data_IF_812169882263
#
_entry.id   IF_812169882263
#
_cell.length_a   1.000
_cell.length_b   1.000
_cell.length_c   1.000
_cell.angle_alpha   90.00
_cell.angle_beta   90.00
_cell.angle_gamma   90.00
#
_symmetry.space_group_name_H-M   'P 1'
#
loop_
_entity.id
_entity.type
_entity.pdbx_description
1 polymer ?
#
# COMPACT_ATOMS: atom_id res chain seq x y z
N UNK A 1 21.28 52.61 -35.47
CA UNK A 1 21.98 53.38 -35.93
C UNK A 1 22.18 54.83 -35.41
N UNK A 2 23.04 55.28 -34.43
CA UNK A 2 22.93 55.78 -33.29
C UNK A 2 23.10 57.62 -34.43
N UNK A 3 22.61 58.30 -33.93
CA UNK A 3 22.46 59.67 -35.08
C UNK A 3 24.22 60.36 -35.29
N UNK A 4 24.62 60.47 -33.78
CA UNK A 4 26.04 60.92 -33.59
C UNK A 4 27.05 60.60 -34.44
N UNK A 5 26.66 58.90 -34.87
CA UNK A 5 27.50 58.62 -36.21
C UNK A 5 27.37 58.95 -37.63
N UNK A 6 26.24 59.67 -37.51
CA UNK A 6 25.82 60.41 -39.05
C UNK A 6 26.32 61.44 -39.35
N UNK A 7 26.38 62.54 -37.82
CA UNK A 7 26.92 63.75 -37.77
C UNK A 7 28.74 63.52 -38.00
N UNK A 8 29.49 62.91 -37.63
CA UNK A 8 30.71 62.57 -37.90
C UNK A 8 31.43 62.02 -39.40
N UNK A 9 30.26 61.78 -39.74
CA UNK A 9 30.14 60.84 -41.26
C UNK A 9 30.67 62.12 -41.95
N UNK A 10 29.48 63.18 -41.89
CA UNK A 10 29.52 64.56 -41.95
C UNK A 10 30.60 65.55 -42.18
N UNK A 11 31.53 65.44 -41.73
CA UNK A 11 33.03 65.59 -41.23
C UNK A 11 33.30 65.63 -42.34
N UNK A 12 33.78 64.26 -42.71
CA UNK A 12 34.55 63.90 -43.63
C UNK A 12 34.63 64.19 -44.81
N UNK A 13 36.28 64.66 -45.73
CA UNK A 13 36.30 64.91 -46.43
C UNK A 13 35.74 64.54 -48.50
N UNK A 14 35.98 62.85 -48.08
CA UNK A 14 35.71 61.95 -48.73
C UNK A 14 34.00 62.31 -49.08
N UNK A 15 33.34 61.90 -47.89
CA UNK A 15 31.66 62.08 -47.93
C UNK A 15 31.28 63.26 -48.75
N UNK A 16 31.93 64.52 -47.70
CA UNK A 16 31.76 65.82 -48.70
C UNK A 16 31.97 66.19 -49.58
N UNK A 17 32.51 65.47 -50.87
CA UNK A 17 33.24 64.93 -51.98
C UNK A 17 32.03 64.77 -52.72
N UNK A 18 31.93 63.55 -52.27
CA UNK A 18 30.40 62.43 -53.07
C UNK A 18 29.38 62.99 -52.26
N UNK A 19 28.84 64.31 -52.10
CA UNK A 19 27.71 64.76 -51.96
C UNK A 19 27.33 65.95 -52.72
N UNK A 20 28.99 66.62 -53.10
CA UNK A 20 28.97 67.64 -53.89
C UNK A 20 28.73 67.21 -55.45
N UNK A 21 29.79 65.79 -55.99
CA UNK A 21 29.54 65.11 -57.08
C UNK A 21 28.03 64.41 -57.56
N UNK A 22 27.13 64.59 -56.56
CA UNK A 22 25.94 64.26 -56.61
C UNK A 22 25.00 65.28 -56.73
N UNK A 23 25.14 66.67 -56.04
CA UNK A 23 24.34 67.50 -56.25
C UNK A 23 25.03 68.25 -57.83
N UNK A 24 26.61 67.64 -58.30
CA UNK A 24 26.48 68.27 -59.55
C UNK A 24 26.06 68.15 -60.68
N UNK A 25 25.70 66.50 -60.11
CA UNK A 25 25.29 65.52 -61.45
C UNK A 25 24.23 66.14 -61.14
N UNK A 26 22.98 66.55 -60.34
CA UNK A 26 21.76 66.97 -60.40
C UNK A 26 21.29 68.30 -60.96
N UNK A 27 22.49 69.11 -61.21
CA UNK A 27 22.28 70.49 -61.96
C UNK A 27 22.16 70.22 -63.20
N UNK A 28 22.51 69.27 -64.00
CA UNK A 28 22.99 69.36 -65.63
C UNK A 28 21.77 69.20 -65.71
N UNK A 29 21.08 68.22 -65.14
CA UNK A 29 19.55 67.48 -66.25
C UNK A 29 18.70 68.85 -65.92
N UNK A 30 18.70 70.17 -65.55
CA UNK A 30 17.74 71.07 -65.42
C UNK A 30 18.02 72.39 -66.68
N UNK A 31 19.01 71.57 -67.56
CA UNK A 31 19.44 72.92 -68.57
C UNK A 31 19.27 72.72 -69.89
N UNK A 32 18.14 71.62 -70.26
CA UNK A 32 17.82 71.13 -71.61
C UNK A 32 16.66 71.95 -72.12
N UNK A 33 16.20 72.97 -71.83
CA UNK A 33 14.84 74.00 -72.43
C UNK A 33 15.04 75.27 -73.00
N UNK A 34 14.98 75.92 -74.09
CA UNK A 34 14.96 76.57 -74.79
C UNK A 34 16.01 76.98 -76.01
N UNK A 35 16.65 76.34 -77.17
CA UNK A 35 16.53 77.34 -78.05
C UNK A 35 16.20 76.60 -78.99
N UNK A 36 15.11 76.15 -79.65
CA UNK A 36 14.77 76.63 -81.00
C UNK A 36 13.37 77.30 -81.49
N UNK A 37 13.65 78.28 -81.98
CA UNK A 37 12.38 78.75 -82.75
C UNK A 37 12.97 79.19 -84.54
N UNK A 38 11.79 78.87 -85.08
CA UNK A 38 12.14 78.76 -86.31
C UNK A 38 13.59 78.23 -87.44
N UNK A 39 12.87 77.18 -87.94
CA UNK A 39 12.73 76.57 -89.86
C UNK A 39 11.40 76.13 -89.83
N UNK A 40 11.27 76.98 -90.37
CA UNK A 40 9.44 76.79 -91.46
C UNK A 40 10.13 76.41 -92.41
N UNK A 41 10.22 74.60 -92.11
CA UNK A 41 9.80 73.89 -93.19
C UNK A 41 8.52 72.94 -93.11
N UNK A 42 7.75 73.08 -93.84
CA UNK A 42 6.49 72.14 -94.22
C UNK A 42 6.78 70.96 -93.78
N UNK A 43 6.62 69.66 -92.72
CA UNK A 43 6.15 68.09 -93.02
C UNK A 43 4.76 68.60 -92.21
N UNK A 44 4.19 68.32 -93.20
CA UNK A 44 2.64 67.63 -92.55
C UNK A 44 3.08 66.34 -91.35
N UNK A 45 2.60 67.07 -90.03
CA UNK A 45 2.44 66.31 -89.02
C UNK A 45 1.10 65.55 -89.59
N UNK A 46 1.09 64.47 -89.79
CA UNK A 46 0.12 63.88 -89.87
C UNK A 46 -0.40 63.12 -88.73
N UNK A 47 -1.08 64.18 -88.37
CA UNK A 47 -2.17 63.65 -87.21
C UNK A 47 -3.05 62.88 -86.80
N UNK A 48 -3.38 62.52 -87.79
CA UNK A 48 -4.28 61.15 -88.15
C UNK A 48 -3.70 59.91 -87.64
N UNK A 49 -2.29 59.88 -88.15
CA UNK A 49 -1.22 59.01 -87.26
C UNK A 49 -1.58 58.84 -85.90
N UNK A 50 -1.02 60.22 -85.37
CA UNK A 50 -0.76 60.47 -84.03
C UNK A 50 -2.13 59.75 -82.97
N UNK A 51 -3.07 60.33 -83.93
CA UNK A 51 -4.36 59.94 -83.16
C UNK A 51 -4.73 58.37 -82.76
N UNK A 52 -4.43 57.92 -84.12
CA UNK A 52 -4.51 56.19 -84.16
C UNK A 52 -3.46 55.63 -83.10
N UNK A 53 -1.90 55.86 -82.98
CA UNK A 53 -0.95 55.18 -81.81
C UNK A 53 -1.53 55.95 -80.59
N UNK A 54 -2.28 57.18 -80.59
CA UNK A 54 -3.00 57.29 -78.77
C UNK A 54 -3.95 56.30 -78.56
N UNK A 55 -5.20 56.08 -79.66
CA UNK A 55 -5.85 55.33 -79.27
C UNK A 55 -5.92 53.80 -79.36
N UNK A 56 -4.68 53.44 -79.65
CA UNK A 56 -3.87 51.77 -79.05
C UNK A 56 -3.80 51.97 -77.69
N UNK A 57 -2.71 52.91 -77.33
CA UNK A 57 -2.65 53.40 -76.12
C UNK A 57 -3.24 53.45 -75.30
N UNK A 58 -4.13 53.91 -75.18
CA UNK A 58 -5.46 54.35 -74.65
C UNK A 58 -6.42 52.98 -74.36
N UNK A 59 -6.15 52.03 -75.38
CA UNK A 59 -6.96 50.91 -75.10
C UNK A 59 -6.07 49.76 -74.51
N UNK A 60 -4.83 49.86 -74.66
CA UNK A 60 -4.05 48.73 -74.04
C UNK A 60 -3.91 49.15 -72.50
N UNK A 61 -3.82 50.74 -72.06
CA UNK A 61 -4.59 51.02 -70.99
C UNK A 61 -5.56 51.08 -70.07
N UNK A 62 -6.75 50.58 -70.98
CA UNK A 62 -8.04 50.92 -70.33
C UNK A 62 -7.47 48.67 -69.94
N UNK A 63 -7.24 47.90 -70.98
CA UNK A 63 -6.99 46.88 -70.62
C UNK A 63 -6.24 46.43 -69.65
N UNK A 64 -5.03 46.96 -69.42
CA UNK A 64 -4.06 46.93 -68.38
C UNK A 64 -5.01 47.47 -66.92
N UNK A 65 -5.65 48.45 -66.74
CA UNK A 65 -6.76 48.93 -65.39
C UNK A 65 -7.57 47.50 -65.43
N UNK A 66 -7.66 46.98 -66.62
CA UNK A 66 -8.46 45.87 -65.96
C UNK A 66 -8.19 44.81 -65.38
N UNK A 67 -6.82 44.57 -65.76
CA UNK A 67 -5.64 43.40 -64.96
C UNK A 67 -5.71 43.87 -63.58
N UNK A 68 -5.19 45.07 -63.45
CA UNK A 68 -4.44 45.57 -62.33
C UNK A 68 -6.27 45.47 -61.27
N UNK A 69 -7.44 45.58 -61.89
CA UNK A 69 -8.47 45.71 -60.66
C UNK A 69 -8.82 44.37 -60.39
N UNK A 70 -8.70 43.16 -61.14
CA UNK A 70 -8.53 42.18 -61.25
C UNK A 70 -7.74 41.58 -60.44
N UNK A 71 -6.34 42.03 -60.42
CA UNK A 71 -5.28 41.14 -59.71
C UNK A 71 -5.87 42.19 -58.01
N UNK A 72 -6.21 43.48 -57.93
CA UNK A 72 -6.71 43.94 -56.68
C UNK A 72 -7.57 43.10 -55.89
N UNK A 73 -8.24 42.46 -57.01
CA UNK A 73 -9.73 41.71 -56.06
C UNK A 73 -9.34 40.52 -55.85
N UNK A 74 -8.59 39.90 -56.38
CA UNK A 74 -7.77 38.37 -55.89
C UNK A 74 -7.00 38.76 -54.67
N UNK A 75 -5.78 39.90 -54.66
CA UNK A 75 -4.88 39.87 -53.02
C UNK A 75 -5.70 40.35 -51.86
N UNK A 76 -7.19 41.25 -52.56
CA UNK A 76 -8.10 41.33 -51.14
C UNK A 76 -8.67 40.03 -50.35
N UNK A 77 -9.15 38.95 -51.67
CA UNK A 77 -9.56 37.91 -51.30
C UNK A 77 -8.20 36.64 -50.56
N UNK A 78 -7.42 36.91 -50.86
CA UNK A 78 -6.28 36.26 -50.43
C UNK A 78 -5.57 36.78 -49.25
N UNK A 79 -5.64 38.37 -48.62
CA UNK A 79 -5.37 38.86 -47.28
C UNK A 79 -6.51 38.65 -46.78
N UNK A 80 -7.85 38.29 -46.85
CA UNK A 80 -8.82 38.13 -46.03
C UNK A 80 -8.73 36.71 -45.77
N UNK A 81 -8.26 35.73 -46.33
CA UNK A 81 -7.77 34.13 -45.76
C UNK A 81 -6.67 34.35 -45.31
N UNK A 82 -5.78 34.80 -45.60
CA UNK A 82 -4.74 35.15 -44.51
C UNK A 82 -4.83 35.39 -43.12
N UNK A 83 -5.92 36.83 -43.21
CA UNK A 83 -6.31 37.12 -41.52
C UNK A 83 -7.18 36.05 -40.94
N UNK A 84 -8.26 35.23 -41.55
CA UNK A 84 -9.02 34.68 -40.83
C UNK A 84 -8.27 33.21 -40.86
N UNK A 85 -7.08 32.64 -41.36
CA UNK A 85 -6.07 31.46 -40.79
C UNK A 85 -5.61 31.99 -40.07
N UNK A 86 -4.83 33.34 -39.64
CA UNK A 86 -3.68 34.07 -38.88
C UNK A 86 -4.92 33.60 -36.97
N UNK A 87 -6.34 34.12 -37.64
CA UNK A 87 -7.31 34.02 -36.48
C UNK A 87 -7.36 32.53 -35.96
N UNK A 88 -7.53 31.95 -36.73
CA UNK A 88 -7.33 29.89 -36.33
C UNK A 88 -6.27 29.25 -35.75
N UNK A 89 -5.35 29.95 -36.21
CA UNK A 89 -3.66 29.27 -35.49
C UNK A 89 -3.88 30.39 -34.21
N UNK A 90 -4.14 31.65 -33.79
CA UNK A 90 -4.14 32.38 -32.35
C UNK A 90 -5.16 31.19 -31.43
N UNK A 91 -6.14 30.72 -32.06
CA UNK A 91 -7.46 29.85 -31.24
C UNK A 91 -6.23 28.50 -30.98
N UNK A 92 -6.15 28.21 -31.87
CA UNK A 92 -5.22 27.07 -31.69
C UNK A 92 -3.94 27.15 -30.81
N UNK A 93 -3.27 27.81 -31.03
CA UNK A 93 -1.97 28.45 -29.88
C UNK A 93 -2.77 28.73 -28.61
N UNK A 94 -3.60 29.13 -27.97
CA UNK A 94 -4.31 29.24 -26.84
C UNK A 94 -4.51 27.86 -26.38
N UNK A 95 -5.15 27.20 -27.05
CA UNK A 95 -5.74 25.71 -27.03
C UNK A 95 -4.53 24.66 -26.88
N UNK A 96 -3.78 24.68 -27.24
CA UNK A 96 -2.36 24.06 -26.83
C UNK A 96 -2.07 24.12 -25.67
N UNK A 97 -1.75 25.58 -25.43
CA UNK A 97 -1.13 26.13 -24.24
C UNK A 97 -1.92 25.81 -22.96
N UNK A 98 -3.19 25.75 -23.27
CA UNK A 98 -4.17 25.45 -22.29
C UNK A 98 -4.18 23.76 -21.68
N UNK A 99 -4.31 22.67 -23.00
CA UNK A 99 -4.35 21.69 -23.05
C UNK A 99 -3.04 20.87 -22.26
N UNK A 100 -1.39 21.68 -22.32
CA UNK A 100 -0.17 21.70 -21.95
C UNK A 100 -0.25 21.65 -20.39
N UNK A 101 -1.36 23.11 -20.06
CA UNK A 101 -0.89 23.07 -18.27
C UNK A 101 -2.01 21.79 -17.84
N UNK A 102 -2.96 21.73 -18.48
CA UNK A 102 -3.38 20.59 -17.86
C UNK A 102 -2.90 19.08 -18.09
N UNK A 103 -2.06 18.91 -18.99
CA UNK A 103 -1.27 17.92 -18.63
C UNK A 103 -0.35 17.71 -17.95
N UNK A 104 0.17 18.93 -17.35
CA UNK A 104 1.33 18.90 -16.45
C UNK A 104 0.46 18.87 -15.05
N UNK A 105 -0.75 19.45 -15.18
CA UNK A 105 -1.47 18.87 -13.79
C UNK A 105 -1.41 17.79 -13.26
N UNK A 106 -2.10 17.06 -14.09
CA UNK A 106 -2.20 15.46 -14.03
C UNK A 106 -1.21 14.81 -13.78
N UNK A 107 -0.08 15.04 -14.50
CA UNK A 107 1.30 14.34 -14.26
C UNK A 107 1.74 14.63 -13.40
N UNK A 108 1.39 15.78 -12.15
CA UNK A 108 1.77 15.98 -10.69
C UNK A 108 0.58 15.06 -9.83
N UNK A 109 -0.58 15.09 -10.23
CA UNK A 109 -1.54 14.26 -9.68
C UNK A 109 -1.18 13.09 -9.79
N UNK A 110 -0.78 12.56 -10.71
CA UNK A 110 -0.40 11.24 -10.80
C UNK A 110 0.79 10.77 -9.65
N UNK A 111 1.70 11.40 -9.61
CA UNK A 111 3.02 11.07 -9.15
C UNK A 111 2.76 11.22 -7.88
N UNK A 112 1.70 12.27 -7.10
CA UNK A 112 1.13 12.51 -5.62
C UNK A 112 0.38 11.32 -5.27
N UNK A 113 -0.63 10.29 -6.34
CA UNK A 113 -1.27 9.69 -6.05
C UNK A 113 -0.23 8.06 -5.85
N UNK A 114 0.61 8.16 -6.80
CA UNK A 114 1.53 6.86 -6.57
C UNK A 114 2.06 6.75 -5.53
N UNK A 115 2.63 8.38 -4.91
CA UNK A 115 3.47 8.21 -3.13
C UNK A 115 2.44 8.03 -2.33
N UNK A 116 1.14 8.20 -2.42
CA UNK A 116 0.02 7.63 -1.46
C UNK A 116 -0.11 6.43 -1.82
N UNK A 117 0.11 5.54 -3.03
CA UNK A 117 0.09 3.91 -2.86
C UNK A 117 1.07 3.41 -2.57
N UNK A 118 2.22 3.82 -2.96
CA UNK A 118 3.41 2.98 -2.27
C UNK A 118 3.30 3.02 -1.25
N UNK A 119 2.96 4.19 -0.09
CA UNK A 119 2.72 4.74 1.50
C UNK A 119 1.94 3.42 1.97
N UNK A 120 0.52 3.46 1.71
CA UNK A 120 -0.48 2.88 2.01
C UNK A 120 0.48 1.01 1.59
N UNK A 121 0.67 0.63 0.73
CA UNK A 121 1.54 -0.76 0.88
C UNK A 121 2.61 -0.73 1.97
N UNK A 122 3.50 0.00 1.75
CA UNK A 122 4.45 -0.11 2.73
C UNK A 122 3.59 0.06 4.17
N UNK A 123 2.50 0.63 4.74
CA UNK A 123 2.03 0.42 6.15
C UNK A 123 1.30 -0.98 5.63
N UNK A 124 0.53 -1.45 4.71
CA UNK A 124 0.06 -3.17 4.85
C UNK A 124 0.78 -3.98 5.17
N UNK A 125 1.95 -3.81 4.33
CA UNK A 125 3.12 -4.84 4.35
C UNK A 125 3.54 -5.19 6.22
N UNK A 126 3.59 -3.47 6.26
CA UNK A 126 4.09 -4.28 7.85
C UNK A 126 3.06 -4.37 8.95
N UNK A 127 2.12 -4.17 8.49
CA UNK A 127 0.17 -4.73 9.58
C UNK A 127 0.35 -6.00 9.53
N UNK A 128 0.63 -6.60 7.99
CA UNK A 128 0.65 -7.83 7.74
C UNK A 128 1.46 -8.77 8.60
N UNK A 129 3.25 -8.39 8.69
CA UNK A 129 3.97 -9.00 9.03
C UNK A 129 4.01 -8.73 10.83
N UNK A 130 3.50 -7.65 11.42
CA UNK A 130 2.90 -7.46 12.71
C UNK A 130 1.58 -8.83 12.98
N UNK A 131 0.71 -8.44 12.11
CA UNK A 131 -0.48 -9.65 12.84
C UNK A 131 0.14 -10.95 12.59
N UNK A 132 1.09 -11.44 11.69
CA UNK A 132 1.73 -13.01 11.09
C UNK A 132 2.77 -13.71 12.64
N UNK A 133 3.49 -12.59 12.94
CA UNK A 133 4.49 -12.24 14.29
C UNK A 133 3.36 -12.57 15.83
N UNK A 134 2.31 -12.09 15.53
CA UNK A 134 1.30 -12.11 16.70
C UNK A 134 0.21 -13.48 17.05
N UNK A 135 0.15 -13.89 15.19
CA UNK A 135 -0.73 -15.01 15.42
C UNK A 135 0.45 -16.23 16.11
N UNK A 136 1.71 -16.13 15.08
CA UNK A 136 2.96 -17.22 15.69
C UNK A 136 2.84 -17.38 17.45
N UNK A 137 2.84 -16.05 17.93
CA UNK A 137 2.93 -15.68 19.32
C UNK A 137 2.14 -16.42 20.27
N UNK A 138 0.42 -16.22 19.47
CA UNK A 138 -0.39 -16.51 20.02
C UNK A 138 -0.57 -18.28 19.63
N UNK A 139 0.24 -18.79 18.79
CA UNK A 139 0.39 -20.21 19.01
C UNK A 139 0.55 -21.10 19.81
N UNK A 140 1.87 -20.30 20.08
CA UNK A 140 2.90 -20.64 20.67
C UNK A 140 2.71 -20.29 22.33
N UNK A 141 1.79 -19.20 22.13
CA UNK A 141 1.07 -19.19 24.25
C UNK A 141 0.37 -20.87 24.32
N UNK A 142 -0.66 -21.18 23.03
CA UNK A 142 -1.64 -22.08 23.20
C UNK A 142 -0.77 -23.07 23.01
N UNK A 143 0.42 -23.83 22.57
CA UNK A 143 1.10 -24.67 22.77
C UNK A 143 1.82 -25.14 23.70
N UNK A 144 2.15 -23.73 24.41
CA UNK A 144 3.17 -24.45 25.78
C UNK A 144 1.78 -24.10 27.31
N UNK A 145 1.16 -23.62 27.28
CA UNK A 145 -0.15 -22.83 28.38
C UNK A 145 -1.40 -23.51 28.13
N UNK A 146 -1.66 -24.22 27.23
CA UNK A 146 -2.95 -24.65 27.35
C UNK A 146 -3.53 -25.78 28.61
N UNK A 147 -3.04 -25.97 28.75
CA UNK A 147 -2.97 -27.59 29.43
C UNK A 147 -3.15 -26.80 31.02
N UNK A 148 -2.21 -25.76 31.60
CA UNK A 148 -2.05 -24.59 32.63
C UNK A 148 -3.64 -24.02 32.57
N UNK A 149 -4.02 -23.12 31.35
CA UNK A 149 -5.35 -22.89 31.46
C UNK A 149 -6.44 -24.05 31.90
N UNK A 150 -6.56 -25.39 31.54
CA UNK A 150 -7.45 -26.24 31.60
C UNK A 150 -7.34 -26.73 33.48
N UNK A 151 -6.30 -26.57 33.94
CA UNK A 151 -5.64 -26.93 35.33
C UNK A 151 -7.16 -25.52 36.23
N UNK A 152 -6.49 -24.26 35.50
CA UNK A 152 -7.96 -23.22 36.32
C UNK A 152 -9.10 -23.50 35.95
N UNK A 153 -9.50 -23.69 34.82
CA UNK A 153 -11.05 -23.51 34.41
C UNK A 153 -11.54 -25.00 35.20
N UNK A 154 -11.01 -26.18 35.36
CA UNK A 154 -11.53 -27.05 36.13
C UNK A 154 -11.81 -27.20 37.64
N UNK A 155 -10.62 -25.98 38.03
CA UNK A 155 -11.02 -25.61 39.37
C UNK A 155 -11.68 -24.55 39.91
N UNK A 156 -12.12 -23.61 38.81
CA UNK A 156 -12.67 -22.90 38.69
C UNK A 156 -14.44 -23.17 39.16
N UNK A 157 -14.73 -24.29 38.33
CA UNK A 157 -16.24 -25.30 38.51
C UNK A 157 -16.81 -25.73 39.51
N UNK A 158 -15.72 -25.85 40.49
CA UNK A 158 -15.39 -26.74 41.60
C UNK A 158 -16.28 -25.98 42.68
N UNK A 159 -17.25 -26.57 43.37
CA UNK A 159 -18.30 -26.21 44.73
C UNK A 159 -17.08 -25.61 45.40
N UNK A 160 -17.86 -24.56 46.39
CA UNK A 160 -16.82 -24.18 47.35
C UNK A 160 -16.73 -24.88 48.32
N UNK A 161 -17.21 -25.81 48.47
CA UNK A 161 -17.03 -27.16 49.47
C UNK A 161 -15.54 -27.89 48.85
N UNK A 162 -15.90 -27.82 47.62
CA UNK A 162 -15.02 -29.10 47.12
C UNK A 162 -13.37 -27.59 47.41
N UNK A 163 -13.34 -26.55 47.05
CA UNK A 163 -12.31 -25.48 47.19
C UNK A 163 -12.45 -25.65 48.47
N UNK A 164 -13.07 -25.53 49.94
CA UNK A 164 -12.72 -25.60 50.65
C UNK A 164 -11.28 -26.40 51.19
N UNK A 165 -11.87 -27.92 50.97
CA UNK A 165 -11.73 -29.05 51.27
C UNK A 165 -9.94 -28.65 50.44
N UNK A 166 -10.21 -28.38 49.32
CA UNK A 166 -8.80 -28.43 48.83
C UNK A 166 -7.73 -27.01 49.40
N UNK A 167 -7.90 -26.53 50.14
CA UNK A 167 -7.23 -25.15 50.58
C UNK A 167 -6.14 -25.55 51.41
N UNK A 168 -6.02 -27.01 51.67
CA UNK A 168 -4.92 -27.13 52.47
C UNK A 168 -3.99 -27.23 51.12
N UNK A 169 -4.05 -27.63 50.08
CA UNK A 169 -3.36 -27.85 48.95
C UNK A 169 -3.18 -26.73 48.35
N UNK A 170 -3.77 -26.20 47.77
CA UNK A 170 -3.99 -24.70 46.77
C UNK A 170 -4.26 -23.51 47.53
N UNK A 171 -3.05 -22.80 48.09
CA UNK A 171 -3.10 -21.34 48.90
C UNK A 171 -3.36 -20.31 47.79
N UNK A 172 -2.93 -20.32 46.98
CA UNK A 172 -3.43 -19.59 45.71
C UNK A 172 -3.90 -20.26 44.65
N UNK A 173 -5.61 -19.58 44.43
CA UNK A 173 -6.26 -20.17 43.16
C UNK A 173 -6.03 -19.22 41.60
N UNK A 174 -4.82 -18.47 41.44
CA UNK A 174 -4.59 -18.34 40.15
C UNK A 174 -4.53 -19.31 39.67
N UNK A 175 -3.55 -19.47 38.52
CA UNK A 175 -3.32 -20.33 37.17
C UNK A 175 -1.93 -20.98 37.77
N UNK A 176 -0.94 -19.29 37.27
CA UNK A 176 0.34 -20.10 38.30
C UNK A 176 0.75 -20.61 40.11
N UNK A 177 -0.57 -19.91 40.51
CA UNK A 177 -0.50 -21.14 42.40
C UNK A 177 -1.22 -22.18 41.93
N UNK A 178 -2.20 -22.60 41.10
CA UNK A 178 -2.55 -23.82 41.08
C UNK A 178 -1.13 -24.73 41.00
N UNK A 179 -0.52 -24.56 39.63
CA UNK A 179 0.39 -25.20 39.00
C UNK A 179 1.55 -25.33 40.29
N UNK A 180 1.78 -24.20 40.74
CA UNK A 180 3.14 -24.22 41.73
C UNK A 180 2.95 -24.84 42.61
N UNK A 181 1.56 -25.11 43.16
CA UNK A 181 1.12 -25.78 44.62
C UNK A 181 0.97 -26.95 43.85
N UNK A 182 0.00 -27.45 42.78
CA UNK A 182 0.02 -28.63 42.28
C UNK A 182 0.84 -29.97 41.98
N UNK A 183 1.71 -29.39 41.57
CA UNK A 183 3.38 -30.10 41.27
C UNK A 183 3.90 -30.24 42.47
N UNK A 184 4.15 -29.87 43.47
CA UNK A 184 5.16 -30.01 45.25
C UNK A 184 4.86 -32.12 45.30
N UNK A 185 5.73 -32.63 45.24
CA UNK A 185 5.76 -33.73 45.36
C UNK A 185 4.56 -34.31 46.99
N UNK A 186 4.68 -33.46 47.86
CA UNK A 186 3.32 -33.39 49.03
C UNK A 186 2.07 -33.10 48.55
N UNK A 187 2.20 -31.88 47.95
CA UNK A 187 0.67 -31.82 47.60
C UNK A 187 -0.09 -32.54 46.27
N UNK A 188 0.79 -33.20 45.32
CA UNK A 188 0.42 -33.80 44.19
C UNK A 188 -0.16 -35.61 45.08
N UNK A 189 0.66 -35.97 46.14
CA UNK A 189 0.43 -37.16 46.92
C UNK A 189 -0.93 -36.81 47.94
N UNK A 190 -1.31 -35.88 48.66
CA UNK A 190 -2.49 -35.32 49.48
C UNK A 190 -3.56 -35.32 48.25
N UNK A 191 -3.09 -34.72 46.97
CA UNK A 191 -4.41 -34.72 45.98
C UNK A 191 -4.85 -35.82 45.63
N UNK A 192 -4.07 -36.54 45.16
CA UNK A 192 -4.42 -37.99 45.45
C UNK A 192 -5.24 -38.68 46.46
N UNK A 193 -4.65 -38.36 47.69
CA UNK A 193 -5.09 -39.04 48.64
C UNK A 193 -6.79 -38.48 48.85
N UNK A 194 -7.38 -37.08 48.33
CA UNK A 194 -8.31 -36.36 48.74
C UNK A 194 -9.05 -37.18 48.00
N UNK A 195 -8.67 -37.60 46.44
CA UNK A 195 -9.39 -38.09 44.89
C UNK A 195 -9.81 -39.12 45.79
N UNK A 196 -8.62 -40.15 45.76
CA UNK A 196 -9.01 -41.67 46.66
C UNK A 196 -10.27 -41.63 47.84
N UNK A 197 -10.50 -40.78 48.56
CA UNK A 197 -11.18 -41.11 49.75
C UNK A 197 -13.04 -40.14 49.02
N UNK A 198 -12.57 -39.05 48.36
CA UNK A 198 -14.02 -38.96 47.85
C UNK A 198 -14.51 -39.72 46.56
N UNK A 199 -13.83 -40.68 45.83
CA UNK A 199 -14.16 -41.82 44.61
C UNK A 199 -14.55 -43.16 45.87
N UNK A 200 -14.34 -43.24 46.67
CA UNK A 200 -14.58 -44.24 47.47
C UNK A 200 -15.81 -44.08 47.98
N UNK A 201 -15.99 -42.95 48.81
CA UNK A 201 -17.18 -42.54 49.47
C UNK A 201 -18.45 -41.83 49.02
N UNK A 202 -17.66 -41.57 47.72
CA UNK A 202 -18.89 -41.21 46.22
C UNK A 202 -19.99 -40.04 46.78
N UNK A 203 -19.75 -39.28 47.68
CA UNK A 203 -20.06 -37.97 48.04
C UNK A 203 -20.12 -36.30 47.69
N UNK A 204 -18.91 -36.12 47.06
CA UNK A 204 -18.30 -35.25 46.15
C UNK A 204 -19.19 -35.05 44.78
N UNK A 205 -20.01 -34.18 44.41
CA UNK A 205 -20.61 -33.97 42.90
C UNK A 205 -19.41 -33.72 42.16
N UNK A 206 -18.38 -33.25 42.59
CA UNK A 206 -16.74 -32.82 42.06
C UNK A 206 -16.16 -33.89 41.28
N UNK A 207 -16.20 -34.82 41.95
CA UNK A 207 -15.07 -35.73 42.08
C UNK A 207 -14.51 -36.00 40.76
N UNK A 208 -15.19 -36.03 39.49
CA UNK A 208 -14.66 -36.26 38.33
C UNK A 208 -13.56 -35.09 37.74
N UNK A 209 -14.04 -34.12 38.59
CA UNK A 209 -13.32 -32.62 38.28
C UNK A 209 -12.09 -32.90 38.86
N UNK A 210 -12.33 -33.54 40.04
CA UNK A 210 -10.90 -33.70 41.53
C UNK A 210 -10.34 -34.80 40.31
N UNK A 211 -10.44 -36.07 39.70
CA UNK A 211 -9.81 -36.89 39.23
C UNK A 211 -8.88 -36.18 37.75
N UNK A 212 -9.35 -35.61 37.08
CA UNK A 212 -9.60 -34.94 35.68
C UNK A 212 -8.52 -34.03 36.40
N UNK A 213 -8.28 -33.22 37.29
CA UNK A 213 -7.21 -31.67 38.12
C UNK A 213 -6.00 -32.84 38.61
N UNK A 214 -6.52 -33.76 39.11
CA UNK A 214 -4.94 -34.72 39.94
C UNK A 214 -4.04 -35.34 38.09
N UNK A 215 -4.76 -35.25 37.04
CA UNK A 215 -4.30 -36.44 36.00
C UNK A 215 -3.49 -35.12 35.03
N UNK A 216 -3.93 -33.97 35.42
CA UNK A 216 -3.51 -32.47 34.42
C UNK A 216 -2.43 -32.07 35.12
N UNK A 217 -2.39 -32.18 36.66
CA UNK A 217 -1.37 -31.69 37.78
C UNK A 217 -0.10 -32.58 37.39
N UNK A 218 -0.36 -34.31 37.75
CA UNK A 218 0.05 -35.12 37.47
C UNK A 218 1.58 -35.06 36.08
N UNK A 219 0.79 -34.84 35.19
CA UNK A 219 1.43 -34.83 33.68
C UNK A 219 2.14 -33.74 33.66
N UNK A 220 2.29 -32.70 34.85
CA UNK A 220 3.01 -31.35 34.76
C UNK A 220 3.99 -32.32 35.74
N UNK A 221 3.48 -32.85 36.68
CA UNK A 221 4.69 -33.46 37.91
C UNK A 221 5.67 -34.45 37.39
N UNK A 222 4.99 -35.25 36.43
CA UNK A 222 5.93 -36.14 36.13
C UNK A 222 7.43 -35.76 35.16
N UNK A 223 7.08 -34.28 34.27
CA UNK A 223 7.90 -33.69 33.82
C UNK A 223 9.30 -32.77 35.19
N UNK A 224 9.38 -32.77 35.77
CA UNK A 224 9.74 -32.22 36.96
C UNK A 224 10.25 -33.25 37.78
N UNK A 225 9.94 -34.27 37.75
CA UNK A 225 9.95 -35.76 39.01
C UNK A 225 9.98 -36.76 37.96
N UNK A 226 10.88 -37.07 36.66
CA UNK A 226 10.98 -38.02 35.71
C UNK A 226 11.09 -39.50 36.42
N UNK A 227 11.02 -39.83 37.67
CA UNK A 227 11.18 -41.39 38.35
C UNK A 227 9.77 -41.87 38.29
N UNK A 228 8.41 -40.87 38.48
CA UNK A 228 7.29 -41.37 38.63
C UNK A 228 6.38 -41.56 37.10
N UNK A 229 6.01 -42.48 37.32
CA UNK A 229 4.82 -42.72 36.04
C UNK A 229 3.31 -43.21 36.82
N UNK A 230 2.49 -43.32 36.04
CA UNK A 230 1.20 -43.26 35.79
C UNK A 230 1.15 -45.29 35.99
N UNK A 231 0.51 -45.53 37.25
CA UNK A 231 0.51 -47.02 37.06
C UNK A 231 -0.03 -47.34 36.08
N UNK A 232 0.27 -48.24 35.02
CA UNK A 232 -0.28 -49.16 33.62
C UNK A 232 -1.26 -50.14 34.28
N UNK A 233 -2.49 -50.00 34.45
CA UNK A 233 -3.75 -50.46 34.84
C UNK A 233 -4.57 -50.28 33.48
N UNK A 234 -5.54 -51.35 33.26
CA UNK A 234 -6.56 -51.47 32.00
C UNK A 234 -7.64 -52.20 32.55
N UNK A 235 -8.27 -52.03 31.78
CA UNK A 235 -9.69 -53.01 31.81
C UNK A 235 -9.00 -54.36 31.33
N UNK A 236 -9.60 -55.28 32.01
CA UNK A 236 -9.76 -56.84 31.42
C UNK A 236 -8.65 -57.52 32.32
N UNK A 237 -6.96 -55.98 33.35
CA UNK A 237 -6.51 -56.76 34.36
C UNK A 237 -7.19 -57.77 35.45
N UNK A 238 -6.37 -58.47 35.82
CA UNK A 238 -6.19 -59.08 37.08
C UNK A 238 -6.02 -58.19 38.26
N UNK A 239 -7.40 -57.98 39.07
CA UNK A 239 -7.23 -57.18 40.60
C UNK A 239 -6.03 -57.89 41.13
N UNK A 240 -4.97 -57.17 41.74
CA UNK A 240 -4.25 -57.69 42.62
C UNK A 240 -4.24 -56.47 44.10
N UNK A 241 -4.08 -57.42 45.17
CA UNK A 241 -4.36 -56.56 46.58
C UNK A 241 -3.31 -55.51 46.88
N UNK A 242 -2.11 -56.22 46.46
CA UNK A 242 -0.87 -55.13 46.73
C UNK A 242 -0.59 -53.92 45.64
N UNK A 243 -1.52 -54.23 44.42
CA UNK A 243 -1.32 -53.21 43.66
C UNK A 243 -2.07 -52.14 43.49
N UNK A 244 -3.57 -52.93 43.83
CA UNK A 244 -4.72 -51.74 43.43
C UNK A 244 -5.25 -51.84 44.41
N UNK A 245 -6.21 -51.07 44.32
CA UNK A 245 -7.37 -50.49 45.73
C UNK A 245 -8.88 -50.39 44.98
N UNK A 246 -9.60 -51.41 45.76
CA UNK A 246 -10.67 -51.81 45.33
C UNK A 246 -12.01 -51.09 45.60
N UNK A 247 -12.64 -50.72 44.65
CA UNK A 247 -13.85 -49.59 44.96
C UNK A 247 -14.83 -50.29 45.78
N UNK A 248 -15.72 -49.73 46.41
CA UNK A 248 -16.60 -50.22 47.71
C UNK A 248 -17.95 -50.66 46.68
N UNK A 249 -18.54 -50.34 45.54
CA UNK A 249 -19.67 -50.50 44.83
C UNK A 249 -19.23 -52.66 44.09
N UNK A 250 -17.85 -52.74 44.33
CA UNK A 250 -17.20 -53.81 43.85
C UNK A 250 -17.94 -55.05 45.10
N UNK A 251 -18.40 -56.39 43.82
CA UNK A 251 -19.14 -57.09 45.18
C UNK A 251 -18.70 -58.00 45.36
N UNK A 252 -17.58 -57.93 44.40
CA UNK A 252 -16.37 -59.47 44.44
C UNK A 252 -15.31 -58.64 45.33
N UNK A 253 -14.10 -60.38 45.74
CA UNK A 253 -12.91 -59.60 46.57
C UNK A 253 -11.78 -60.19 45.06
N UNK A 254 -12.13 -60.52 43.99
CA UNK A 254 -10.95 -60.52 43.32
C UNK A 254 -11.61 -60.89 42.11
N UNK A 255 -11.25 -60.76 40.79
CA UNK A 255 -11.95 -60.94 39.36
C UNK A 255 -10.79 -59.84 38.61
N UNK A 256 -11.86 -59.32 37.44
CA UNK A 256 -10.93 -58.58 36.51
C UNK A 256 -11.72 -57.19 36.46
N UNK A 257 -11.12 -56.35 36.45
CA UNK A 257 -11.01 -54.85 36.04
C UNK A 257 -12.02 -54.49 35.16
N UNK A 258 -13.34 -54.17 35.94
CA UNK A 258 -14.26 -53.54 34.73
C UNK A 258 -13.72 -51.93 34.75
N UNK A 259 -13.36 -51.26 35.47
CA UNK A 259 -13.46 -49.61 35.17
C UNK A 259 -12.27 -49.37 36.42
N UNK A 260 -11.00 -48.29 35.69
CA UNK A 260 -10.40 -47.43 36.26
C UNK A 260 -11.00 -45.92 37.17
N UNK A 261 -11.18 -46.07 38.05
CA UNK A 261 -11.66 -44.95 38.86
C UNK A 261 -10.87 -43.74 39.00
N UNK A 262 -9.62 -44.06 39.61
CA UNK A 262 -8.15 -42.89 39.44
C UNK A 262 -7.22 -43.82 39.42
N UNK A 263 -6.50 -43.00 39.01
CA UNK A 263 -4.79 -43.70 38.61
C UNK A 263 -4.18 -43.59 39.66
N UNK A 264 -3.48 -44.62 39.91
CA UNK A 264 -2.11 -44.31 40.60
C UNK A 264 -0.75 -44.06 39.65
N UNK A 265 0.19 -44.16 41.00
CA UNK A 265 1.55 -43.63 40.34
C UNK A 265 2.26 -44.71 41.24
N UNK A 266 3.57 -45.06 40.35
CA UNK A 266 4.63 -45.64 41.16
C UNK A 266 6.18 -45.57 40.62
N UNK A 267 7.15 -45.47 41.13
CA UNK A 267 8.55 -45.11 40.96
C UNK A 267 8.95 -45.87 40.26
N UNK A 268 9.46 -45.34 39.35
CA UNK A 268 10.21 -46.35 37.80
C UNK A 268 11.33 -47.13 38.34
N UNK A 269 12.10 -46.27 39.31
CA UNK A 269 13.73 -46.72 39.54
C UNK A 269 13.72 -47.93 40.29
N UNK A 270 12.35 -48.04 41.38
CA UNK A 270 12.60 -49.07 42.36
C UNK A 270 11.03 -49.88 41.78
N UNK A 271 10.42 -49.76 41.12
CA UNK A 271 8.87 -50.29 40.77
C UNK A 271 7.81 -50.39 41.97
N UNK A 272 8.30 -49.80 43.15
CA UNK A 272 7.50 -49.47 44.18
C UNK A 272 5.96 -49.04 43.84
N UNK A 273 4.95 -49.28 43.91
CA UNK A 273 3.63 -48.70 43.61
C UNK A 273 3.66 -47.68 44.95
N UNK A 274 3.47 -46.58 44.56
CA UNK A 274 3.78 -45.23 45.83
C UNK A 274 1.72 -45.03 46.32
N UNK A 275 1.29 -44.54 45.04
CA UNK A 275 -0.33 -45.14 45.10
C UNK A 275 -0.99 -45.62 44.31
N UNK A 276 -1.64 -46.71 44.78
CA UNK A 276 -2.28 -47.64 43.75
C UNK A 276 -3.45 -47.13 42.73
N UNK A 277 -3.71 -47.76 41.74
CA UNK A 277 -4.73 -47.28 41.27
C UNK A 277 -6.40 -47.75 42.27
N UNK A 278 -6.91 -47.00 41.55
CA UNK A 278 -8.25 -47.38 42.42
C UNK A 278 -9.28 -47.96 41.06
N UNK A 279 -9.77 -49.11 41.50
CA UNK A 279 -10.68 -50.12 40.27
C UNK A 279 -11.66 -50.72 40.76
N UNK A 280 -12.81 -50.74 39.71
CA UNK A 280 -13.98 -51.75 40.60
C UNK A 280 -14.09 -52.84 39.25
N UNK A 281 -14.35 -54.41 39.94
CA UNK A 281 -13.96 -55.69 39.63
C UNK A 281 -15.69 -56.19 39.68
#
# INVERSE_FOLDING_TARGET
MDVNVILELLNDSQVQEKIKSIIIGNKNDSKRFVSNQNSTSNVEVDNDCLVRENQILKKESEEMQGFIKKLKALLLGKDNEITDNISKIEMLESKIYSLQHLVKEKELEIVRLNGEVKSVNDLLATSENKHERTDEKLEWYRENFSEDIKVQDVYSEFSEQTKSSLSGIFKDSSPKGLISCGIQDKNIGNLWDYAKNEVVNGTNPDIAGVVKLFDLLFSRFIIAYPMYEIQPVKLGDEFDTQQHVRHNSSCNMSGIIDAVLLHGYLNTKTNKVIKPSIVRI
#
